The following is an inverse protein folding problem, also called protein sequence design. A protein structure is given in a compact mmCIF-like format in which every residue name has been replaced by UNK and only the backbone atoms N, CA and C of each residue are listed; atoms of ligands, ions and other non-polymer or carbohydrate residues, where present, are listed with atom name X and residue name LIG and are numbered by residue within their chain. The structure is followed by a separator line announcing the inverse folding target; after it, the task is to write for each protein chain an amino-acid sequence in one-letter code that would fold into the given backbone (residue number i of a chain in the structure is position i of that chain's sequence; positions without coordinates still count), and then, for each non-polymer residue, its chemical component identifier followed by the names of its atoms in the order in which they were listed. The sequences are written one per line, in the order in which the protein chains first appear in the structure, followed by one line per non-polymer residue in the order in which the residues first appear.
data_IF_685782448831
#
_entry.id   IF_685782448831
#
_cell.length_a   1.000
_cell.length_b   1.000
_cell.length_c   1.000
_cell.angle_alpha   90.00
_cell.angle_beta   90.00
_cell.angle_gamma   90.00
#
_symmetry.space_group_name_H-M   'P 1'
#
loop_
_entity.id
_entity.type
_entity.pdbx_description
1 polymer ?
#
# COMPACT_ATOMS: atom_id res chain seq x y z
N UNK A 1 7.14 -5.01 -20.17
CA UNK A 1 7.87 -5.60 -18.81
C UNK A 1 8.04 -4.81 -17.98
N UNK A 2 7.97 -3.76 -18.23
CA UNK A 2 8.03 -2.71 -16.83
C UNK A 2 6.82 -2.43 -16.53
N UNK A 3 5.87 -2.37 -17.49
CA UNK A 3 3.97 -1.89 -17.20
C UNK A 3 3.94 -2.82 -16.05
N UNK A 4 4.06 -4.31 -16.39
CA UNK A 4 3.74 -5.86 -15.42
C UNK A 4 4.14 -5.43 -13.90
N UNK A 5 5.85 -5.06 -14.22
CA UNK A 5 6.18 -4.94 -12.40
C UNK A 5 5.68 -3.41 -11.96
N UNK A 6 5.47 -2.42 -12.36
CA UNK A 6 4.85 -1.04 -12.31
C UNK A 6 3.04 -1.37 -11.24
N UNK A 7 2.52 -2.35 -12.67
CA UNK A 7 1.09 -2.51 -11.86
C UNK A 7 1.02 -3.64 -10.53
N UNK A 8 1.79 -4.37 -10.70
CA UNK A 8 2.08 -5.38 -9.31
C UNK A 8 2.49 -4.65 -8.37
N UNK A 9 3.61 -3.85 -8.69
CA UNK A 9 3.75 -3.00 -7.22
C UNK A 9 3.07 -1.93 -7.01
N UNK A 10 1.96 -1.30 -7.74
CA UNK A 10 1.10 -0.51 -7.49
C UNK A 10 -0.12 -0.82 -6.65
N UNK A 11 -0.41 -2.02 -7.07
CA UNK A 11 -1.71 -3.19 -6.51
C UNK A 11 -1.34 -2.89 -5.33
N UNK A 12 0.44 -3.72 -5.12
CA UNK A 12 0.57 -4.36 -3.33
C UNK A 12 0.44 -2.54 -2.58
N UNK A 13 0.94 -1.32 -3.16
CA UNK A 13 0.41 -0.65 -2.32
C UNK A 13 -0.36 0.39 -2.48
N UNK A 14 -1.34 0.11 -3.14
CA UNK A 14 -2.74 0.30 -3.09
C UNK A 14 -3.55 -0.52 -1.97
N UNK A 15 -3.77 -1.82 -1.90
CA UNK A 15 -3.91 -2.96 -1.21
C UNK A 15 -3.27 -2.51 0.49
N UNK A 16 -2.28 -2.44 0.73
CA UNK A 16 -1.58 -1.96 1.62
C UNK A 16 -2.64 -0.08 2.08
N UNK A 17 -3.11 0.57 1.54
CA UNK A 17 -3.56 2.08 1.59
C UNK A 17 -5.39 1.26 1.71
N UNK A 18 -5.68 0.68 1.11
CA UNK A 18 -7.01 0.59 1.34
C UNK A 18 -7.29 -0.35 2.81
N UNK A 19 -6.33 -0.97 2.88
CA UNK A 19 -6.36 -2.19 4.42
C UNK A 19 -6.35 -0.90 5.80
N UNK A 20 -5.46 0.04 5.72
CA UNK A 20 -5.06 1.37 6.47
C UNK A 20 -6.56 2.02 6.46
N UNK A 21 -7.19 2.58 4.90
CA UNK A 21 -8.27 3.27 5.53
C UNK A 21 -9.95 2.58 5.97
N UNK A 22 -9.64 1.49 5.68
CA UNK A 22 -10.95 0.77 6.12
C UNK A 22 -11.03 0.22 7.13
N UNK A 23 -9.83 -0.23 8.13
CA UNK A 23 -9.46 -0.48 9.47
C UNK A 23 -10.54 0.44 10.64
N UNK A 24 -11.18 2.11 10.34
CA UNK A 24 -11.45 2.17 11.24
C UNK A 24 -13.03 2.85 10.81
N UNK A 25 -13.96 2.33 11.75
CA UNK A 25 -15.51 2.25 11.29
C UNK A 25 -16.24 3.86 11.33
N UNK A 26 -15.10 4.60 11.24
CA UNK A 26 -15.40 6.35 11.11
C UNK A 26 -15.13 6.26 10.24
N UNK A 27 -14.22 5.48 9.18
CA UNK A 27 -13.49 5.87 7.90
C UNK A 27 -14.23 4.87 6.26
N UNK A 28 -15.25 4.42 7.15
CA UNK A 28 -15.64 3.38 6.17
C UNK A 28 -15.88 3.72 4.26
N UNK A 29 -16.16 5.10 4.55
CA UNK A 29 -16.54 5.89 3.59
C UNK A 29 -15.24 6.61 2.30
N UNK A 30 -14.08 6.32 3.03
CA UNK A 30 -12.91 6.70 2.49
C UNK A 30 -13.07 5.99 1.42
N UNK A 31 -12.78 6.66 0.42
CA UNK A 31 -12.31 5.33 -1.06
C UNK A 31 -10.70 5.99 -1.92
N UNK A 32 -10.18 5.15 -2.32
CA UNK A 32 -8.89 5.28 -3.16
C UNK A 32 -9.63 4.92 -4.67
N UNK A 33 -9.94 6.52 -5.23
CA UNK A 33 -10.42 6.77 -6.61
C UNK A 33 -9.90 6.33 -7.47
N UNK A 34 -8.80 6.40 -7.32
CA UNK A 34 -7.38 6.21 -8.46
C UNK A 34 -5.60 5.74 -8.11
N UNK A 35 -5.04 5.59 -8.70
CA UNK A 35 -3.60 4.91 -8.34
C UNK A 35 -2.51 5.33 -9.45
N UNK A 36 -1.98 6.03 -9.65
CA UNK A 36 -0.40 6.14 -10.46
C UNK A 36 0.11 5.91 -10.26
N UNK A 37 1.66 5.41 -10.91
CA UNK A 37 2.85 5.69 -10.45
C UNK A 37 3.73 6.49 -11.31
N UNK A 38 4.18 7.78 -10.66
CA UNK A 38 4.46 8.75 -11.23
C UNK A 38 6.24 8.48 -12.08
N UNK A 39 6.50 7.93 -10.82
CA UNK A 39 8.03 7.92 -10.99
C UNK A 39 8.59 6.59 -10.27
N UNK A 40 9.85 6.18 -10.32
CA UNK A 40 10.53 5.01 -9.43
C UNK A 40 12.11 5.52 -9.85
N UNK A 41 12.61 5.83 -8.50
CA UNK A 41 14.05 5.99 -8.54
C UNK A 41 14.58 4.75 -7.42
N UNK A 42 15.69 4.29 -7.84
CA UNK A 42 16.67 3.23 -7.67
C UNK A 42 17.57 4.01 -6.43
N UNK A 43 17.35 3.52 -5.08
CA UNK A 43 18.29 4.13 -4.07
C UNK A 43 19.37 2.92 -4.21
N UNK A 44 18.76 1.90 -4.43
CA UNK A 44 20.52 0.88 -4.21
C UNK A 44 19.82 -0.04 -4.94
N UNK A 45 20.36 -1.15 -4.76
CA UNK A 45 20.38 -2.55 -5.11
C UNK A 45 18.96 -3.54 -4.45
N UNK A 46 18.72 -2.67 -3.37
CA UNK A 46 17.92 -3.58 -2.22
C UNK A 46 16.42 -2.72 -1.85
N UNK A 47 16.55 -1.21 -2.28
CA UNK A 47 15.54 -0.66 -2.02
C UNK A 47 15.01 0.48 -3.75
N UNK A 48 14.01 0.84 -3.24
CA UNK A 48 13.58 2.39 -4.37
C UNK A 48 12.61 3.43 -3.62
N UNK A 49 13.00 4.23 -4.11
CA UNK A 49 11.57 5.45 -3.87
C UNK A 49 10.56 5.54 -5.21
N UNK A 50 9.36 4.94 -4.96
CA UNK A 50 8.31 5.14 -5.79
C UNK A 50 7.20 6.21 -5.50
N UNK A 51 7.25 7.20 -6.79
CA UNK A 51 6.80 7.96 -6.06
C UNK A 51 4.69 7.93 -6.97
N UNK A 52 4.17 8.31 -6.50
CA UNK A 52 2.48 8.08 -6.31
C UNK A 52 1.51 9.12 -6.31
N UNK A 53 0.34 8.89 -7.15
CA UNK A 53 -0.64 10.12 -7.58
C UNK A 53 -1.82 9.05 -7.06
N UNK A 54 -2.54 9.32 -5.98
CA UNK A 54 -3.22 8.46 -5.19
C UNK A 54 -4.46 9.51 -5.23
N UNK A 55 -5.48 9.54 -6.01
CA UNK A 55 -6.80 9.90 -5.59
C UNK A 55 -7.12 8.85 -4.79
N UNK A 56 -8.11 9.90 -3.61
CA UNK A 56 -8.68 9.83 -2.01
C UNK A 56 -9.84 10.84 -2.36
N UNK A 57 -10.89 10.23 -2.39
CA UNK A 57 -12.30 10.84 -1.67
C UNK A 57 -12.52 10.52 0.00
N UNK A 58 -12.69 11.61 0.46
CA UNK A 58 -12.67 11.25 2.00
C UNK A 58 -13.89 12.45 2.37
N UNK A 59 -15.17 11.29 2.62
CA UNK A 59 -16.23 12.12 3.00
C UNK A 59 -16.69 12.67 4.56
N UNK A 60 -15.70 11.75 5.28
CA UNK A 60 -15.31 12.64 6.60
C UNK A 60 -14.45 13.59 7.25
N UNK A 61 -14.17 13.33 8.43
CA UNK A 61 -12.65 14.56 8.94
C UNK A 61 -11.36 13.83 8.31
N UNK A 62 -10.87 15.11 8.68
CA UNK A 62 -9.51 15.58 8.47
C UNK A 62 -8.79 13.89 9.60
N UNK A 63 -7.80 13.40 8.58
CA UNK A 63 -7.40 12.06 9.41
C UNK A 63 -5.77 12.26 9.01
N UNK A 64 -4.92 12.35 9.89
CA UNK A 64 -3.26 12.35 9.48
C UNK A 64 -2.96 10.59 9.49
N UNK A 65 -2.37 10.08 8.70
CA UNK A 65 -1.47 9.05 8.41
C UNK A 65 -0.02 9.01 8.61
N UNK A 66 0.38 8.01 10.06
CA UNK A 66 1.57 8.33 9.76
C UNK A 66 2.18 6.70 9.87
N UNK A 67 3.61 6.44 10.00
CA UNK A 67 3.79 4.88 10.77
C UNK A 67 3.48 4.45 9.51
N UNK A 68 3.16 4.48 7.76
CA UNK A 68 2.62 3.70 7.27
C UNK A 68 3.50 2.17 6.90
N UNK A 69 3.46 1.15 6.90
CA UNK A 69 3.93 0.14 7.08
C UNK A 69 3.69 -0.63 6.46
N UNK A 70 4.08 -1.95 5.71
CA UNK A 70 3.55 -3.13 5.25
C UNK A 70 4.98 -4.13 4.62
N UNK A 71 4.72 -5.22 5.02
CA UNK A 71 5.36 -6.29 4.07
C UNK A 71 4.47 -7.46 3.38
N UNK A 72 5.38 -8.07 2.27
CA UNK A 72 4.69 -8.98 1.79
C UNK A 72 5.46 -10.79 2.21
N UNK A 73 4.49 -11.18 2.50
CA UNK A 73 5.40 -12.34 2.75
C UNK A 73 5.04 -13.60 1.63
N UNK A 74 5.69 -14.23 1.47
CA UNK A 74 5.54 -15.81 0.66
C UNK A 74 5.92 -17.03 1.96
N UNK A 75 4.69 -18.14 1.98
CA UNK A 75 5.21 -19.33 3.11
C UNK A 75 6.23 -18.75 4.17
N UNK A 76 5.51 -17.59 4.86
CA UNK A 76 6.39 -17.55 6.31
C UNK A 76 7.35 -16.37 5.99
N UNK A 77 7.96 -15.99 4.61
CA UNK A 77 9.37 -15.52 4.77
C UNK A 77 9.01 -13.90 4.07
N UNK A 78 9.28 -12.94 4.77
CA UNK A 78 8.77 -11.62 4.51
C UNK A 78 10.53 -11.75 2.94
N UNK A 79 9.27 -11.61 2.12
CA UNK A 79 10.31 -11.17 1.07
C UNK A 79 10.68 -9.63 0.73
N UNK A 80 10.12 -8.36 1.37
CA UNK A 80 9.80 -7.13 0.96
C UNK A 80 9.33 -6.00 2.19
N UNK A 81 9.73 -4.96 1.94
CA UNK A 81 8.88 -4.47 2.98
C UNK A 81 8.52 -3.08 1.85
N UNK A 82 7.53 -2.17 2.26
CA UNK A 82 7.03 -0.90 2.07
C UNK A 82 7.00 0.09 3.57
N UNK A 83 7.32 1.53 3.23
CA UNK A 83 7.25 2.39 3.86
C UNK A 83 6.46 3.40 3.01
N UNK A 84 5.61 4.17 3.68
CA UNK A 84 4.73 5.29 3.32
C UNK A 84 5.17 6.93 3.98
N UNK A 85 5.39 7.75 3.43
CA UNK A 85 5.78 8.97 3.87
C UNK A 85 4.82 9.44 4.98
N UNK A 86 4.62 9.91 5.86
CA UNK A 86 3.48 10.34 6.23
C UNK A 86 2.38 11.55 5.72
N UNK A 87 1.04 11.70 5.79
CA UNK A 87 0.68 12.60 4.79
C UNK A 87 -1.07 12.86 5.74
N UNK A 88 -1.77 13.76 5.36
CA UNK A 88 -2.59 14.31 5.64
C UNK A 88 -4.40 14.22 4.74
N UNK A 89 -4.85 13.38 5.09
CA UNK A 89 -6.25 13.42 4.52
C UNK A 89 -7.21 14.33 4.92
N UNK A 90 -7.32 15.49 4.22
CA UNK A 90 -8.01 16.28 3.97
C UNK A 90 -9.49 16.20 4.27
N UNK A 91 -10.83 16.55 5.25
CA UNK A 91 -12.00 16.07 5.66
C UNK A 91 -12.78 16.95 4.49
N UNK A 92 -13.92 16.05 4.06
CA UNK A 92 -15.18 16.58 3.12
C UNK A 92 -14.12 17.10 1.82
N UNK A 93 -13.39 15.96 1.27
CA UNK A 93 -12.64 16.41 -0.15
C UNK A 93 -12.64 15.64 -1.00
N UNK A 94 -12.16 15.64 -2.09
CA UNK A 94 -11.89 14.15 -2.48
C UNK A 94 -10.54 14.99 -3.50
N UNK A 95 -9.92 14.72 -3.50
CA UNK A 95 -8.00 15.39 -4.00
C UNK A 95 -7.12 14.17 -4.10
N UNK A 96 -6.17 14.43 -4.67
CA UNK A 96 -4.74 13.82 -5.42
C UNK A 96 -4.13 14.01 -4.15
N UNK A 97 -3.44 13.01 -4.07
CA UNK A 97 -2.60 12.97 -2.62
C UNK A 97 -0.75 12.40 -3.56
N UNK A 98 0.32 13.24 -3.61
CA UNK A 98 1.25 12.90 -4.42
C UNK A 98 2.27 11.94 -3.05
N UNK A 99 2.21 10.56 -2.75
CA UNK A 99 2.68 10.38 -1.71
C UNK A 99 4.31 9.54 -2.49
N UNK A 100 4.98 9.21 -1.49
CA UNK A 100 6.47 8.92 -1.73
C UNK A 100 6.37 7.36 -0.68
N UNK A 101 6.90 6.08 -1.65
CA UNK A 101 7.01 5.36 -0.74
C UNK A 101 8.60 4.53 -1.12
N UNK A 102 8.77 3.54 0.22
CA UNK A 102 10.32 3.04 0.23
C UNK A 102 9.85 1.91 -0.05
N UNK A 103 9.91 0.99 -0.95
CA UNK A 103 10.26 -0.76 -1.27
C UNK A 103 11.33 -1.17 -1.03
N UNK A 104 11.46 -2.13 -0.20
CA UNK A 104 12.77 -2.29 0.39
C UNK A 104 12.71 -3.76 0.42
N UNK A 105 13.92 -4.98 -0.48
CA UNK A 105 13.66 -6.41 -0.54
C UNK A 105 14.75 -6.56 0.55
N UNK A 106 14.29 -7.59 1.77
CA UNK A 106 14.53 -8.25 2.69
C UNK A 106 16.10 -8.93 2.42
N UNK A 107 17.00 -8.44 3.14
CA UNK A 107 18.22 -9.59 2.85
C UNK A 107 17.96 -10.94 2.91
N UNK A 108 18.51 -11.68 2.24
CA UNK A 108 18.85 -13.25 2.20
C UNK A 108 17.84 -13.52 0.82
N UNK A 109 17.14 -12.57 0.34
CA UNK A 109 15.64 -12.67 -0.11
C UNK A 109 16.46 -12.67 -2.04
N UNK A 110 16.60 -14.06 -2.63
CA UNK A 110 17.45 -14.10 -4.27
C UNK A 110 16.33 -12.89 -5.45
N UNK A 111 17.14 -13.09 -5.97
CA UNK A 111 16.60 -12.55 -7.30
C UNK A 111 16.07 -13.49 -7.95
N UNK A 112 15.49 -14.69 -7.78
CA UNK A 112 14.81 -15.70 -8.22
C UNK A 112 13.36 -15.63 -7.14
N UNK A 113 13.68 -15.61 -6.37
CA UNK A 113 12.24 -15.00 -5.90
C UNK A 113 11.36 -14.04 -5.96
N UNK A 114 12.54 -13.29 -5.99
CA UNK A 114 11.65 -11.94 -6.46
C UNK A 114 11.12 -11.96 -7.96
N UNK A 115 11.90 -12.77 -9.01
CA UNK A 115 11.28 -12.70 -10.02
C UNK A 115 10.08 -13.96 -10.58
N UNK A 116 9.65 -14.62 -9.13
CA UNK A 116 8.88 -15.02 -9.02
C UNK A 116 7.23 -14.77 -8.81
N UNK A 117 7.67 -13.38 -8.00
CA UNK A 117 6.48 -12.31 -7.80
C UNK A 117 6.06 -11.48 -9.21
N UNK A 118 6.64 -12.02 -9.98
CA UNK A 118 5.95 -11.20 -11.37
C UNK A 118 4.99 -12.40 -12.16
N UNK A 119 4.97 -13.38 -11.37
CA UNK A 119 3.89 -14.38 -12.27
C UNK A 119 2.32 -14.07 -10.84
N UNK A 120 1.78 -13.94 -11.95
CA UNK A 120 0.08 -13.64 -10.68
C UNK A 120 0.08 -14.92 -9.64
N UNK A 121 -0.22 -16.02 -10.21
CA UNK A 121 -0.40 -17.28 -9.67
C UNK A 121 0.96 -17.50 -7.82
N UNK A 122 1.92 -16.69 -7.93
CA UNK A 122 2.97 -16.91 -7.04
C UNK A 122 2.08 -15.74 -6.25
N UNK A 123 1.93 -14.52 -6.98
CA UNK A 123 1.71 -13.13 -6.19
C UNK A 123 0.19 -13.20 -5.19
N UNK A 124 -0.57 -14.63 -6.09
CA UNK A 124 -1.74 -14.67 -5.34
C UNK A 124 -1.60 -15.86 -3.95
N UNK A 125 -0.17 -16.48 -3.71
CA UNK A 125 0.10 -16.92 -2.70
C UNK A 125 0.46 -16.21 -1.30
N UNK A 126 0.66 -15.13 -1.75
CA UNK A 126 1.57 -14.15 -0.81
C UNK A 126 0.88 -13.85 0.23
N UNK A 127 0.68 -13.26 1.47
CA UNK A 127 0.18 -12.68 2.63
C UNK A 127 0.89 -11.25 2.93
N UNK A 128 0.08 -10.34 3.13
CA UNK A 128 0.80 -8.82 3.56
C UNK A 128 0.38 -8.28 4.62
N UNK A 129 1.06 -8.17 5.44
CA UNK A 129 1.01 -7.45 7.31
C UNK A 129 1.36 -5.69 6.94
N UNK A 130 0.36 -4.97 7.03
CA UNK A 130 0.27 -3.51 7.08
C UNK A 130 -0.17 -2.91 8.76
N UNK A 131 0.47 -2.00 8.48
CA UNK A 131 -0.04 -1.24 9.90
C UNK A 131 0.33 0.29 9.56
N UNK A 132 -0.71 1.09 10.19
CA UNK A 132 -0.52 2.72 10.12
C UNK A 132 -0.64 3.11 11.16
N UNK A 133 -0.79 4.53 11.65
CA UNK A 133 -1.39 5.32 12.74
C UNK A 133 -1.97 6.15 12.31
N UNK A 134 -3.59 6.21 12.71
CA UNK A 134 -4.23 7.33 12.32
C UNK A 134 -4.96 8.27 12.94
N UNK A 135 -4.23 9.72 13.28
CA UNK A 135 -4.77 10.71 14.07
C UNK A 135 -5.64 11.44 13.65
N UNK A 136 -6.60 11.53 14.60
CA UNK A 136 -8.04 12.67 14.33
C UNK A 136 -7.48 14.06 14.77
N UNK A 137 -7.92 14.78 14.26
CA UNK A 137 -7.99 16.52 14.55
C UNK A 137 -8.12 16.37 16.27
N UNK A 138 -7.73 16.92 17.12
CA UNK A 138 -7.90 16.51 18.25
C UNK A 138 -6.67 15.83 19.30
N UNK A 139 -5.77 15.32 18.39
CA UNK A 139 -5.04 13.96 19.15
C UNK A 139 -5.32 13.04 19.47
N UNK A 140 -6.73 12.51 18.95
CA UNK A 140 -7.11 11.02 19.26
C UNK A 140 -6.19 10.39 18.28
N UNK A 141 -5.08 9.22 18.67
CA UNK A 141 -4.71 8.50 17.41
C UNK A 141 -5.16 6.77 18.11
N UNK A 142 -5.00 6.10 16.80
CA UNK A 142 -5.40 4.99 16.84
C UNK A 142 -4.00 4.30 15.88
N UNK A 143 -3.50 3.13 16.31
CA UNK A 143 -2.88 1.80 15.77
C UNK A 143 -3.51 0.89 15.06
N UNK A 144 -3.36 1.16 13.85
CA UNK A 144 -3.89 -0.11 12.43
C UNK A 144 -3.54 -1.29 12.25
N UNK A 145 -3.55 -2.51 12.51
CA UNK A 145 -2.79 -3.58 12.51
C UNK A 145 -3.56 -4.39 11.66
N UNK A 146 -3.50 -4.93 10.11
CA UNK A 146 -4.04 -5.88 9.92
C UNK A 146 -2.74 -6.72 9.20
N UNK A 147 -2.97 -8.33 9.41
CA UNK A 147 -2.07 -9.72 9.30
C UNK A 147 -2.80 -10.47 8.24
N UNK A 148 -1.27 -11.05 7.80
CA UNK A 148 -1.86 -12.11 7.03
C UNK A 148 -3.27 -12.13 6.25
N UNK A 149 -3.02 -11.12 5.74
CA UNK A 149 -4.40 -11.42 4.47
C UNK A 149 -3.97 -11.28 3.10
N UNK A 150 -4.66 -12.32 3.05
CA UNK A 150 -3.91 -12.91 1.02
C UNK A 150 -4.00 -11.63 0.31
N UNK A 151 -3.02 -11.22 -0.58
CA UNK A 151 -3.12 -10.63 -1.88
C UNK A 151 -4.25 -11.02 -2.55
N UNK A 152 -4.36 -12.37 -2.91
CA UNK A 152 -5.42 -12.73 -3.86
C UNK A 152 -6.55 -11.85 -3.46
N UNK A 153 -7.62 -11.54 -2.24
CA UNK A 153 -8.45 -11.00 -1.78
C UNK A 153 -8.13 -9.95 -1.65
N UNK A 154 -7.09 -8.76 -1.99
CA UNK A 154 -6.66 -7.48 -1.97
C UNK A 154 -6.90 -7.42 -3.65
N UNK A 155 -6.38 -8.13 -4.21
CA UNK A 155 -6.83 -8.62 -5.84
C UNK A 155 -7.95 -8.31 -6.62
N UNK A 156 -8.82 -8.64 -5.93
CA UNK A 156 -10.08 -9.13 -6.32
C UNK A 156 -11.01 -8.08 -6.10
N UNK A 157 -10.76 -7.45 -4.84
CA UNK A 157 -11.27 -5.82 -4.30
C UNK A 157 -11.02 -4.70 -5.50
N UNK A 158 -9.63 -4.58 -5.71
CA UNK A 158 -9.02 -3.67 -6.29
C UNK A 158 -9.47 -4.14 -8.21
N UNK A 159 -10.24 -5.32 -8.39
CA UNK A 159 -10.54 -5.17 -9.98
C UNK A 159 -12.22 -4.87 -10.19
N UNK A 160 -12.35 -5.20 -9.01
CA UNK A 160 -13.93 -4.27 -8.81
C UNK A 160 -14.15 -2.20 -9.14
N UNK A 161 -12.98 -1.99 -8.52
CA UNK A 161 -12.79 -0.32 -8.45
C UNK A 161 -12.51 0.21 -9.65
N UNK A 162 -12.17 -0.99 -11.14
CA UNK A 162 -11.30 -0.77 -11.95
C UNK A 162 -12.73 -0.64 -12.92
N UNK A 163 -13.99 -1.09 -12.68
CA UNK A 163 -14.97 -1.17 -13.96
C UNK A 163 -15.76 0.41 -13.07
#
# INVERSE_FOLDING_TARGET
MMKKFSGSLSVIILCILALCLSGCSKVKDIKVTSMQVEDVKFRNFTSVNVFLAVGIDNPAFEVQLSEIQGSLKLSGKVLGRVAIDPFVLRGHSAEMYHLKALVSIEPGVSLTEIMQLLDSETLKKCMVDASARATVKGGLSTVLNFNDIPVKDLLETSQYEKI
#
